data_IF_080598274301
#
_entry.id   IF_080598274301
#
_cell.length_a   1.000
_cell.length_b   1.000
_cell.length_c   1.000
_cell.angle_alpha   90.00
_cell.angle_beta   90.00
_cell.angle_gamma   90.00
#
_symmetry.space_group_name_H-M   'P 1'
#
loop_
_entity.id
_entity.type
_entity.pdbx_description
1 polymer ?
#
# COMPACT_ATOMS: atom_id res chain seq x y z
N UNK A 1 -1.83 -21.24 33.61
CA UNK A 1 -1.85 -21.16 31.73
C UNK A 1 -2.49 -22.73 31.11
N UNK A 2 -3.39 -23.15 32.66
CA UNK A 2 -5.16 -23.97 32.26
C UNK A 2 -6.43 -22.97 31.74
N UNK A 3 -6.27 -22.05 32.29
CA UNK A 3 -7.84 -21.64 31.69
C UNK A 3 -7.79 -21.39 30.06
N UNK A 4 -7.08 -21.48 29.07
CA UNK A 4 -7.39 -21.41 27.50
C UNK A 4 -7.44 -22.84 27.00
N UNK A 5 -6.96 -24.06 27.68
CA UNK A 5 -7.45 -25.15 27.25
C UNK A 5 -9.34 -25.67 27.63
N UNK A 6 -9.62 -25.64 28.84
CA UNK A 6 -10.47 -25.58 28.81
C UNK A 6 -12.06 -24.77 28.38
N UNK A 7 -11.36 -23.80 28.01
CA UNK A 7 -12.48 -23.20 26.97
C UNK A 7 -12.63 -24.04 25.80
N UNK A 8 -11.38 -24.10 25.07
CA UNK A 8 -11.46 -25.08 23.92
C UNK A 8 -12.17 -26.28 23.74
N UNK A 9 -12.00 -26.78 24.65
CA UNK A 9 -12.89 -28.31 24.82
C UNK A 9 -14.75 -28.04 25.25
N UNK A 10 -14.81 -26.86 26.29
CA UNK A 10 -16.26 -26.16 26.14
C UNK A 10 -16.64 -25.69 24.91
N UNK A 11 -16.11 -25.47 24.11
CA UNK A 11 -16.50 -24.74 22.94
C UNK A 11 -16.65 -25.86 21.21
N UNK A 12 -15.65 -27.25 21.57
CA UNK A 12 -15.75 -27.74 20.90
C UNK A 12 -16.48 -29.44 21.03
N UNK A 13 -17.27 -29.07 22.55
CA UNK A 13 -18.62 -29.88 22.37
C UNK A 13 -19.49 -29.38 22.89
N UNK A 14 -20.18 -27.59 22.34
CA UNK A 14 -20.94 -26.93 22.13
C UNK A 14 -21.39 -27.06 20.85
N UNK A 15 -20.50 -27.42 19.81
CA UNK A 15 -20.56 -27.70 18.38
C UNK A 15 -21.36 -28.84 17.42
N UNK A 16 -21.95 -29.83 18.61
CA UNK A 16 -23.36 -30.46 18.48
C UNK A 16 -24.78 -30.15 18.74
N UNK A 17 -24.64 -28.74 19.18
CA UNK A 17 -25.94 -28.81 20.36
C UNK A 17 -26.42 -27.14 19.69
N UNK A 18 -26.33 -27.64 17.92
CA UNK A 18 -27.57 -26.96 16.88
C UNK A 18 -27.91 -28.09 16.56
N UNK A 19 -28.66 -28.87 16.99
CA UNK A 19 -29.52 -29.96 16.32
C UNK A 19 -30.66 -29.33 15.50
N UNK A 20 -30.44 -29.11 14.29
CA UNK A 20 -31.68 -27.92 13.54
C UNK A 20 -32.94 -28.80 13.81
N UNK A 21 -33.54 -27.85 14.16
CA UNK A 21 -34.84 -28.50 14.48
C UNK A 21 -35.78 -29.05 12.75
N UNK A 22 -35.64 -28.67 12.42
CA UNK A 22 -35.78 -29.14 11.20
C UNK A 22 -35.60 -31.13 10.60
N UNK A 23 -34.47 -31.14 11.20
CA UNK A 23 -33.53 -32.53 11.48
C UNK A 23 -34.30 -33.44 12.15
N UNK A 24 -34.77 -32.84 13.57
CA UNK A 24 -36.03 -33.25 14.29
C UNK A 24 -36.87 -33.51 14.15
N UNK A 25 -37.87 -32.37 13.45
CA UNK A 25 -38.84 -32.45 12.63
C UNK A 25 -39.35 -33.93 11.25
N UNK A 26 -38.12 -33.90 10.86
CA UNK A 26 -38.24 -35.01 9.92
C UNK A 26 -37.87 -36.51 10.17
N UNK A 27 -37.57 -36.62 11.52
CA UNK A 27 -37.16 -37.63 12.16
C UNK A 27 -38.84 -37.86 12.98
N UNK A 28 -39.09 -37.12 13.60
CA UNK A 28 -40.59 -37.16 14.09
C UNK A 28 -42.01 -37.42 12.93
N UNK A 29 -41.96 -37.10 11.76
CA UNK A 29 -42.99 -37.06 10.60
C UNK A 29 -42.58 -38.48 9.92
N UNK A 30 -41.25 -39.14 10.28
CA UNK A 30 -40.58 -40.19 9.38
C UNK A 30 -41.08 -41.42 10.57
N UNK A 31 -40.83 -40.98 12.06
CA UNK A 31 -41.52 -42.11 13.23
C UNK A 31 -43.25 -42.54 12.81
N UNK A 32 -43.55 -41.54 12.94
CA UNK A 32 -45.42 -41.19 12.78
C UNK A 32 -45.54 -41.67 11.59
N UNK A 33 -44.84 -41.64 10.26
CA UNK A 33 -45.10 -42.36 9.09
C UNK A 33 -44.75 -43.81 8.72
N UNK A 34 -43.90 -44.27 9.64
CA UNK A 34 -43.53 -46.02 9.98
C UNK A 34 -44.60 -46.59 10.52
N UNK A 35 -45.16 -45.78 12.33
CA UNK A 35 -45.79 -46.15 12.41
C UNK A 35 -47.30 -46.40 12.22
N UNK A 36 -47.87 -45.35 11.31
CA UNK A 36 -49.16 -45.20 10.42
C UNK A 36 -48.76 -46.34 9.47
N UNK A 37 -47.99 -46.79 8.90
CA UNK A 37 -47.85 -47.58 8.26
C UNK A 37 -47.87 -48.78 8.35
N UNK A 38 -46.71 -49.28 9.75
CA UNK A 38 -47.11 -50.31 10.11
C UNK A 38 -48.75 -50.76 10.61
N UNK A 39 -49.33 -50.39 11.33
CA UNK A 39 -50.73 -50.23 11.91
C UNK A 39 -51.47 -50.96 10.35
N UNK A 40 -51.69 -49.80 9.53
CA UNK A 40 -51.83 -50.16 8.01
C UNK A 40 -51.96 -51.40 7.73
N UNK A 41 -50.98 -51.36 7.95
CA UNK A 41 -50.24 -53.22 7.27
C UNK A 41 -50.87 -54.16 8.35
N UNK A 42 -50.88 -53.96 9.82
CA UNK A 42 -51.42 -54.79 10.51
C UNK A 42 -53.09 -55.04 10.49
N UNK A 43 -53.63 -53.76 10.27
CA UNK A 43 -55.38 -53.58 10.36
C UNK A 43 -56.12 -54.72 8.76
N UNK A 44 -55.41 -54.09 7.86
CA UNK A 44 -55.86 -54.23 6.59
C UNK A 44 -55.39 -55.07 5.67
N UNK A 45 -53.84 -55.37 5.66
CA UNK A 45 -53.17 -56.57 5.54
C UNK A 45 -53.05 -57.60 5.90
N UNK A 46 -52.58 -57.94 6.92
CA UNK A 46 -51.89 -58.88 7.89
C UNK A 46 -50.59 -59.60 7.39
N UNK A 47 -49.67 -59.31 8.18
CA UNK A 47 -48.05 -59.38 7.84
C UNK A 47 -48.43 -61.31 7.14
N UNK A 48 -48.86 -61.87 7.84
CA UNK A 48 -48.89 -63.51 7.17
C UNK A 48 -49.12 -63.43 5.53
N UNK A 49 -49.70 -62.34 5.18
CA UNK A 49 -50.51 -61.99 3.73
C UNK A 49 -49.27 -61.88 3.20
N UNK A 50 -48.62 -60.46 3.29
CA UNK A 50 -47.67 -59.32 2.96
C UNK A 50 -46.44 -60.51 2.77
N UNK A 51 -46.29 -61.32 3.34
CA UNK A 51 -44.78 -62.74 3.06
C UNK A 51 -45.17 -63.12 2.41
N UNK A 52 -46.29 -63.82 1.46
CA UNK A 52 -46.45 -64.34 0.71
C UNK A 52 -46.82 -64.03 -0.53
N UNK A 53 -47.25 -62.67 -1.02
CA UNK A 53 -47.41 -61.76 -2.14
C UNK A 53 -45.81 -61.79 -2.99
N UNK A 54 -46.89 -61.74 -4.54
CA UNK A 54 -45.09 -61.74 -5.63
C UNK A 54 -44.06 -60.76 -5.01
N UNK A 55 -43.23 -60.49 -5.40
CA UNK A 55 -41.78 -59.71 -5.15
C UNK A 55 -42.34 -58.37 -6.09
N UNK A 56 -42.82 -58.51 -6.83
CA UNK A 56 -43.59 -57.31 -7.64
C UNK A 56 -44.49 -56.45 -7.12
N UNK A 57 -45.69 -57.00 -6.19
CA UNK A 57 -46.20 -56.26 -5.90
C UNK A 57 -45.80 -55.71 -4.33
N UNK A 58 -44.84 -56.66 -3.66
CA UNK A 58 -44.12 -56.19 -2.49
C UNK A 58 -43.34 -55.02 -2.90
N UNK A 59 -42.72 -54.66 -3.57
CA UNK A 59 -41.81 -54.23 -3.89
C UNK A 59 -42.59 -52.80 -4.65
N UNK A 60 -43.94 -52.48 -5.48
CA UNK A 60 -44.62 -51.52 -5.81
C UNK A 60 -45.37 -51.03 -4.70
N UNK A 61 -45.50 -51.85 -3.45
CA UNK A 61 -45.81 -51.43 -1.93
C UNK A 61 -45.16 -50.67 -1.47
N UNK A 62 -43.74 -51.31 -1.47
CA UNK A 62 -42.43 -50.46 -0.41
C UNK A 62 -42.07 -49.28 -1.11
N UNK A 63 -42.33 -49.56 -2.56
CA UNK A 63 -41.77 -47.85 -3.82
C UNK A 63 -43.06 -46.83 -2.89
N UNK A 64 -44.30 -47.15 -2.93
CA UNK A 64 -45.39 -46.27 -2.38
C UNK A 64 -45.22 -45.96 -0.96
N UNK A 65 -44.36 -46.84 0.19
CA UNK A 65 -44.41 -46.15 1.79
C UNK A 65 -42.99 -45.50 1.33
N UNK A 66 -42.14 -45.46 0.77
CA UNK A 66 -41.24 -44.88 1.05
C UNK A 66 -40.53 -43.85 -0.16
N UNK A 67 -41.11 -43.60 -1.15
CA UNK A 67 -40.94 -42.69 -1.88
C UNK A 67 -41.43 -41.08 -1.44
N UNK A 68 -42.68 -40.86 -0.33
CA UNK A 68 -42.83 -40.11 0.22
C UNK A 68 -41.60 -39.39 1.39
N UNK A 69 -41.05 -40.48 1.88
CA UNK A 69 -40.24 -40.25 3.31
C UNK A 69 -38.99 -40.13 2.64
N UNK A 70 -38.24 -40.35 0.99
CA UNK A 70 -37.56 -40.28 0.68
C UNK A 70 -37.24 -38.34 0.12
N UNK A 71 -38.34 -38.33 -0.81
CA UNK A 71 -38.60 -37.03 -0.25
C UNK A 71 -38.39 -36.15 0.65
N UNK A 72 -39.14 -35.91 1.44
CA UNK A 72 -39.44 -35.46 2.58
C UNK A 72 -37.85 -35.01 3.38
N UNK A 73 -36.70 -36.06 2.93
CA UNK A 73 -35.08 -35.75 3.76
C UNK A 73 -34.39 -35.16 2.60
N UNK A 74 -34.82 -35.30 1.08
CA UNK A 74 -34.65 -34.40 0.07
C UNK A 74 -34.77 -33.01 0.27
N UNK A 75 -35.84 -32.99 0.34
CA UNK A 75 -36.15 -31.48 0.88
C UNK A 75 -35.93 -30.47 1.84
N UNK A 76 -35.91 -31.52 2.82
CA UNK A 76 -35.24 -31.11 4.12
C UNK A 76 -33.38 -30.57 3.80
N UNK A 77 -32.86 -31.72 3.57
CA UNK A 77 -31.48 -31.14 2.94
C UNK A 77 -31.37 -30.09 1.81
N UNK A 78 -32.30 -30.19 1.21
CA UNK A 78 -31.86 -28.62 0.38
C UNK A 78 -31.83 -27.42 0.98
N UNK A 79 -32.59 -27.56 1.65
CA UNK A 79 -32.83 -26.39 2.55
C UNK A 79 -32.35 -25.81 3.45
N UNK A 80 -31.75 -27.02 4.24
CA UNK A 80 -30.22 -26.88 4.87
C UNK A 80 -28.49 -26.60 4.16
N UNK A 81 -29.18 -26.74 3.06
CA UNK A 81 -27.77 -26.12 2.00
C UNK A 81 -28.04 -25.01 2.06
N UNK A 82 -29.57 -24.59 1.40
CA UNK A 82 -29.45 -22.97 0.91
C UNK A 82 -28.93 -22.30 2.10
N UNK A 83 -29.43 -22.57 3.78
CA UNK A 83 -29.00 -22.03 4.59
C UNK A 83 -27.71 -21.76 4.82
N UNK A 84 -26.97 -23.13 4.63
CA UNK A 84 -25.49 -22.85 5.01
C UNK A 84 -24.74 -21.81 3.57
N UNK A 85 -24.97 -21.98 2.69
CA UNK A 85 -24.37 -21.31 1.38
C UNK A 85 -25.03 -19.34 1.39
N UNK A 86 -26.43 -19.68 2.04
CA UNK A 86 -26.37 -18.23 2.23
C UNK A 86 -25.36 -17.60 3.55
N UNK A 87 -25.36 -18.29 4.61
CA UNK A 87 -24.59 -17.96 5.31
C UNK A 87 -22.57 -17.70 4.52
N UNK A 88 -22.56 -18.75 4.59
CA UNK A 88 -21.27 -18.72 3.80
C UNK A 88 -20.95 -17.93 3.03
N UNK A 89 -21.98 -16.87 1.81
CA UNK A 89 -21.94 -16.04 1.46
C UNK A 89 -21.65 -14.70 1.92
N UNK A 90 -22.68 -14.36 3.17
CA UNK A 90 -22.58 -13.42 3.97
C UNK A 90 -20.99 -12.95 5.01
N UNK A 91 -20.81 -14.39 5.00
CA UNK A 91 -19.47 -13.80 5.22
C UNK A 91 -18.04 -13.59 4.48
N UNK A 92 -18.63 -14.83 3.72
CA UNK A 92 -17.21 -14.06 2.29
C UNK A 92 -17.40 -12.78 2.02
N UNK A 93 -19.06 -12.29 2.10
CA UNK A 93 -18.82 -10.45 1.84
C UNK A 93 -18.31 -9.77 2.39
N UNK A 94 -18.18 -10.02 3.95
CA UNK A 94 -17.62 -9.38 5.26
C UNK A 94 -16.48 -9.23 5.41
N UNK A 95 -15.92 -10.42 4.74
CA UNK A 95 -14.40 -10.72 4.72
C UNK A 95 -14.05 -10.24 3.34
N UNK A 96 -14.36 -9.90 2.65
CA UNK A 96 -14.08 -9.30 1.36
C UNK A 96 -14.24 -7.82 1.31
N UNK A 97 -14.89 -6.98 2.06
CA UNK A 97 -15.20 -5.85 2.59
C UNK A 97 -14.21 -5.78 3.22
N UNK A 98 -13.68 -6.76 4.50
CA UNK A 98 -12.63 -6.14 5.49
C UNK A 98 -11.46 -6.40 4.67
N UNK A 99 -11.15 -7.07 3.78
CA UNK A 99 -10.09 -6.66 3.17
C UNK A 99 -9.74 -6.06 2.08
N UNK A 100 -10.88 -5.45 1.16
CA UNK A 100 -10.74 -4.53 0.56
C UNK A 100 -10.05 -3.01 1.61
N UNK A 101 -11.23 -2.61 2.37
CA UNK A 101 -10.71 -1.87 3.65
C UNK A 101 -9.13 -2.21 3.92
N UNK A 102 -8.72 -3.53 4.16
CA UNK A 102 -7.20 -3.50 5.12
C UNK A 102 -6.19 -3.00 3.25
N UNK A 103 -6.66 -3.40 2.53
CA UNK A 103 -6.19 -3.03 1.10
C UNK A 103 -5.86 -1.80 0.71
N UNK A 104 -6.46 -0.84 1.27
CA UNK A 104 -6.67 0.27 0.73
C UNK A 104 -5.85 1.38 1.91
N UNK A 105 -5.63 0.43 3.50
CA UNK A 105 -5.47 1.30 4.12
C UNK A 105 -3.76 1.07 4.26
N UNK A 106 -3.39 -0.66 3.84
CA UNK A 106 -1.94 -1.28 3.43
C UNK A 106 -1.24 0.14 2.39
N UNK A 107 -2.18 0.64 1.00
CA UNK A 107 -1.63 0.78 0.56
C UNK A 107 -1.51 2.56 0.71
N UNK A 108 -1.98 3.09 1.80
CA UNK A 108 -1.85 4.29 2.11
C UNK A 108 -0.58 4.69 3.08
N UNK A 109 -0.81 3.60 4.04
CA UNK A 109 0.23 3.26 4.89
C UNK A 109 1.89 2.88 3.83
N UNK A 110 2.05 2.23 2.60
CA UNK A 110 3.09 2.55 2.27
C UNK A 110 3.39 3.29 1.45
N UNK A 111 2.14 4.06 0.95
CA UNK A 111 2.69 5.45 0.36
C UNK A 111 3.25 6.50 1.76
N UNK A 112 2.81 6.61 3.02
CA UNK A 112 3.26 7.28 4.16
C UNK A 112 4.69 6.74 4.16
N UNK A 113 4.81 5.52 4.40
CA UNK A 113 6.10 4.79 4.99
C UNK A 113 7.17 5.22 3.74
N UNK A 114 7.09 4.82 2.36
CA UNK A 114 7.95 5.33 1.14
C UNK A 114 8.55 7.16 1.32
N UNK A 115 7.32 8.03 1.95
CA UNK A 115 7.57 9.45 2.41
C UNK A 115 8.92 9.22 3.00
N UNK A 116 8.18 9.30 4.22
CA UNK A 116 9.13 8.89 5.25
C UNK A 116 10.60 8.54 5.27
N UNK A 117 10.70 7.56 4.81
CA UNK A 117 12.03 6.65 4.16
C UNK A 117 12.60 8.13 3.24
N UNK A 118 12.08 8.67 2.28
CA UNK A 118 12.57 9.67 0.98
C UNK A 118 13.14 10.67 2.19
N UNK A 119 12.17 11.21 2.88
CA UNK A 119 12.61 12.31 3.76
C UNK A 119 14.10 12.19 4.88
N UNK A 120 14.47 10.97 4.89
CA UNK A 120 15.27 10.89 6.00
C UNK A 120 16.76 10.54 5.14
N UNK A 121 16.66 10.03 3.81
CA UNK A 121 17.64 9.66 3.13
C UNK A 121 17.44 11.51 2.18
N UNK A 122 17.10 12.15 1.79
CA UNK A 122 17.24 13.28 1.46
C UNK A 122 17.68 14.38 2.56
N UNK A 123 17.37 14.21 3.63
CA UNK A 123 18.30 15.04 4.52
C UNK A 123 19.24 14.71 4.60
N UNK A 124 19.99 13.45 4.44
CA UNK A 124 21.17 12.87 4.74
C UNK A 124 22.02 13.37 3.20
N UNK A 125 21.12 13.25 1.99
CA UNK A 125 21.78 13.82 0.75
C UNK A 125 22.02 15.32 0.20
N UNK A 126 21.27 15.91 1.35
CA UNK A 126 21.30 17.82 1.30
C UNK A 126 22.12 17.76 1.98
N UNK A 127 23.07 17.11 3.42
CA UNK A 127 24.45 17.23 3.75
C UNK A 127 25.32 16.93 2.99
N UNK A 128 25.28 15.67 2.10
CA UNK A 128 26.52 15.52 1.49
C UNK A 128 26.85 16.58 0.43
N UNK A 129 25.37 17.17 0.06
CA UNK A 129 25.96 18.35 -1.29
C UNK A 129 26.26 19.67 -0.60
N UNK A 130 25.88 20.01 0.87
CA UNK A 130 26.25 20.92 1.41
C UNK A 130 27.86 20.42 1.36
N UNK A 131 28.17 19.63 2.25
CA UNK A 131 29.44 19.13 2.00
C UNK A 131 30.32 19.14 0.82
N UNK A 132 29.79 18.92 0.18
CA UNK A 132 30.84 19.19 -1.66
C UNK A 132 31.11 20.31 -1.69
N UNK A 133 29.55 20.69 -1.57
CA UNK A 133 29.62 22.07 -2.19
C UNK A 133 30.75 23.26 -1.11
N UNK A 134 30.80 23.00 0.24
CA UNK A 134 31.22 23.53 1.15
C UNK A 134 32.95 23.57 0.69
N UNK A 135 33.43 21.92 0.42
CA UNK A 135 34.92 21.93 0.05
C UNK A 135 35.34 22.78 -1.60
N UNK A 136 34.12 22.73 -2.55
CA UNK A 136 33.89 23.52 -3.80
C UNK A 136 34.49 24.34 -3.79
N UNK A 137 33.52 25.91 -2.49
CA UNK A 137 33.79 26.84 -2.42
C UNK A 137 35.12 27.46 -1.69
N UNK A 138 35.58 26.79 -0.77
CA UNK A 138 36.86 26.56 -0.04
C UNK A 138 37.86 26.77 -1.18
N UNK A 139 38.19 25.51 -2.19
CA UNK A 139 39.53 25.43 -3.18
C UNK A 139 38.65 26.52 -4.16
N UNK A 140 37.71 27.66 -4.38
CA UNK A 140 38.06 28.63 -4.95
C UNK A 140 38.17 29.66 -4.41
N UNK A 141 37.62 29.58 -3.64
CA UNK A 141 37.41 30.94 -2.85
C UNK A 141 38.25 31.27 -1.35
N UNK A 142 38.43 29.91 -0.57
CA UNK A 142 39.38 29.97 0.45
C UNK A 142 40.66 30.30 0.22
N UNK A 143 41.64 30.15 1.13
CA UNK A 143 43.12 30.33 1.30
C UNK A 143 43.90 29.39 0.11
N UNK A 144 43.29 28.33 0.24
CA UNK A 144 43.62 27.47 -1.30
C UNK A 144 43.34 27.82 -2.63
N UNK A 145 42.61 29.09 -3.02
CA UNK A 145 42.04 29.36 -3.87
C UNK A 145 42.39 30.69 -4.16
N UNK A 146 41.36 31.35 -4.51
CA UNK A 146 41.61 33.08 -4.41
C UNK A 146 41.82 34.12 -2.97
N UNK A 147 41.76 33.53 -2.07
CA UNK A 147 41.83 34.04 -1.14
C UNK A 147 40.31 35.33 -0.27
N UNK A 148 39.60 35.36 -1.53
CA UNK A 148 39.00 35.99 -1.10
C UNK A 148 37.65 36.14 -0.01
N UNK A 149 37.65 34.73 0.59
CA UNK A 149 37.21 34.24 1.92
C UNK A 149 38.06 33.59 2.47
N UNK A 150 38.57 34.86 3.82
CA UNK A 150 39.07 34.32 4.96
C UNK A 150 38.95 33.48 5.76
N UNK A 151 39.66 32.52 6.19
CA UNK A 151 39.91 31.46 7.02
C UNK A 151 38.51 31.75 8.02
N UNK A 152 38.48 32.76 8.69
CA UNK A 152 37.52 33.27 9.78
C UNK A 152 35.75 33.22 9.51
N UNK A 153 35.75 33.62 8.23
CA UNK A 153 34.78 33.64 7.26
C UNK A 153 34.12 32.17 6.90
N UNK A 154 35.28 31.36 6.38
CA UNK A 154 35.21 29.78 5.93
C UNK A 154 34.88 29.04 7.53
N UNK A 155 35.07 28.92 8.35
CA UNK A 155 34.59 28.38 9.38
C UNK A 155 33.28 29.02 10.48
N UNK A 156 32.81 30.14 10.31
CA UNK A 156 31.73 30.85 10.58
C UNK A 156 30.39 29.97 9.43
N UNK A 157 30.90 29.51 8.23
CA UNK A 157 29.58 28.80 7.07
C UNK A 157 29.95 27.60 7.55
N UNK A 158 31.08 27.02 7.77
CA UNK A 158 31.24 25.44 8.51
C UNK A 158 30.01 25.27 9.75
N UNK A 159 30.50 26.14 10.61
CA UNK A 159 29.91 26.29 11.78
C UNK A 159 28.23 26.12 11.27
N UNK A 160 27.68 27.03 10.74
CA UNK A 160 26.05 27.16 10.16
C UNK A 160 25.86 25.74 10.03
N UNK A 161 26.97 25.18 8.99
CA UNK A 161 26.56 23.88 8.22
C UNK A 161 26.19 22.95 9.09
N UNK A 162 27.00 22.68 10.55
CA UNK A 162 27.39 21.83 11.52
C UNK A 162 25.78 22.03 12.50
N UNK A 163 25.08 23.33 12.52
CA UNK A 163 24.05 23.65 12.81
C UNK A 163 22.88 23.52 12.58
N UNK A 164 22.92 22.70 11.02
CA UNK A 164 21.81 22.47 10.14
C UNK A 164 21.24 23.15 8.77
N UNK A 165 22.18 24.09 8.61
CA UNK A 165 22.02 24.98 7.59
C UNK A 165 22.73 24.04 6.03
N UNK A 166 22.33 22.95 5.63
CA UNK A 166 23.42 22.24 4.73
C UNK A 166 22.93 22.89 3.12
N UNK A 167 22.24 24.47 3.24
CA UNK A 167 22.51 25.29 1.75
C UNK A 167 23.20 26.09 2.04
N UNK A 168 24.16 26.58 3.17
CA UNK A 168 24.90 27.65 3.04
C UNK A 168 25.85 27.94 1.80
N UNK A 169 26.41 26.65 1.64
CA UNK A 169 27.39 27.03 0.95
C UNK A 169 26.89 27.02 -0.95
N UNK A 170 25.83 26.68 -0.89
CA UNK A 170 25.24 26.69 -2.26
C UNK A 170 24.33 27.99 -2.33
N UNK A 171 23.79 28.77 -1.13
CA UNK A 171 23.59 30.05 -1.51
C UNK A 171 24.51 30.99 -1.25
N UNK A 172 26.16 30.54 -1.13
CA UNK A 172 26.89 31.25 -1.38
C UNK A 172 27.34 31.58 -2.86
N UNK A 173 27.51 30.43 -3.39
CA UNK A 173 27.48 30.36 -5.31
C UNK A 173 26.38 30.98 -5.62
N UNK A 174 25.40 31.20 -5.23
CA UNK A 174 24.20 31.89 -6.16
C UNK A 174 24.67 33.18 -5.85
N UNK A 175 24.87 34.34 -4.63
CA UNK A 175 25.33 35.09 -4.52
C UNK A 175 26.15 35.57 -5.43
N UNK A 176 27.68 34.87 -5.40
CA UNK A 176 28.70 35.01 -6.55
C UNK A 176 27.64 34.80 -8.05
N UNK A 177 27.25 34.25 -8.11
CA UNK A 177 26.67 34.49 -9.52
C UNK A 177 26.18 35.85 -9.94
N UNK A 178 25.04 36.22 -8.91
CA UNK A 178 24.26 37.35 -8.66
C UNK A 178 25.12 38.31 -8.85
N UNK A 179 25.76 38.74 -8.40
CA UNK A 179 27.44 39.42 -8.47
C UNK A 179 28.26 39.44 -9.67
N UNK A 180 27.36 38.79 -10.72
CA UNK A 180 28.15 38.42 -11.87
C UNK A 180 29.61 38.16 -11.82
N UNK A 181 29.98 37.30 -11.57
CA UNK A 181 31.01 36.63 -11.27
C UNK A 181 31.18 35.20 -12.14
N UNK A 182 32.24 34.94 -12.88
CA UNK A 182 32.18 33.73 -13.70
C UNK A 182 32.21 32.23 -13.18
N UNK A 183 31.06 31.65 -12.80
CA UNK A 183 30.93 30.36 -12.08
C UNK A 183 31.74 29.53 -13.15
N UNK A 184 31.60 29.60 -14.39
CA UNK A 184 33.03 28.41 -14.85
C UNK A 184 34.04 27.83 -14.62
N UNK A 185 34.78 28.95 -14.13
CA UNK A 185 36.19 28.35 -13.18
C UNK A 185 36.06 28.05 -12.38
N UNK A 186 34.92 28.75 -11.43
CA UNK A 186 34.52 28.11 -10.25
C UNK A 186 34.12 26.64 -10.03
N UNK A 187 33.58 25.70 -10.91
CA UNK A 187 32.68 24.97 -10.96
C UNK A 187 34.21 23.76 -11.54
N UNK A 188 34.57 24.49 -12.77
CA UNK A 188 35.17 23.64 -13.78
C UNK A 188 37.33 23.79 -14.14
N UNK A 189 37.33 24.92 -13.21
CA UNK A 189 38.55 25.35 -13.36
C UNK A 189 39.97 24.06 -13.35
N UNK A 190 39.46 23.48 -12.56
CA UNK A 190 40.64 22.53 -12.05
C UNK A 190 39.94 20.99 -12.28
N UNK A 191 40.54 20.21 -11.98
CA UNK A 191 40.40 18.94 -11.79
C UNK A 191 39.15 18.79 -10.76
N UNK A 192 39.73 18.72 -9.54
CA UNK A 192 39.31 19.07 -8.36
C UNK A 192 38.08 19.30 -8.45
N UNK A 193 37.73 20.65 -8.49
CA UNK A 193 36.27 21.56 -8.43
C UNK A 193 35.48 20.65 -9.97
N UNK A 194 36.13 20.24 -10.81
CA UNK A 194 35.22 19.49 -11.80
C UNK A 194 34.33 18.03 -11.29
N UNK A 195 35.24 17.36 -9.82
CA UNK A 195 34.72 16.14 -9.46
C UNK A 195 34.12 16.55 -8.45
N UNK A 196 34.05 17.35 -7.85
CA UNK A 196 33.09 17.89 -6.91
C UNK A 196 32.12 18.42 -7.28
N UNK A 197 31.93 19.02 -8.85
CA UNK A 197 30.44 19.58 -9.67
C UNK A 197 30.21 18.33 -9.72
N UNK A 198 31.11 17.67 -10.85
CA UNK A 198 29.75 16.04 -11.44
C UNK A 198 29.43 15.29 -10.46
N UNK A 199 29.97 15.10 -8.61
CA UNK A 199 29.55 14.39 -7.78
C UNK A 199 28.29 15.15 -7.59
N UNK A 200 28.41 16.09 -6.98
CA UNK A 200 27.03 17.18 -6.94
C UNK A 200 26.04 16.91 -7.83
N UNK A 201 25.93 16.88 -8.92
CA UNK A 201 25.08 16.93 -9.79
C UNK A 201 24.40 15.80 -10.00
N UNK A 202 25.74 14.55 -9.82
CA UNK A 202 25.19 12.94 -10.03
C UNK A 202 24.20 12.85 -8.59
N UNK A 203 24.97 13.28 -7.35
CA UNK A 203 24.00 12.95 -5.66
C UNK A 203 22.23 13.97 -5.97
N UNK A 204 22.36 15.10 -6.74
CA UNK A 204 21.43 15.26 -6.53
C UNK A 204 20.19 14.70 -7.63
N UNK A 205 20.80 14.66 -8.90
CA UNK A 205 19.85 13.57 -9.89
C UNK A 205 19.23 12.58 -9.08
N UNK A 206 19.89 11.37 -7.97
CA UNK A 206 19.66 10.74 -7.89
C UNK A 206 18.71 10.82 -6.50
N UNK A 207 18.70 12.25 -5.55
CA UNK A 207 17.49 12.80 -4.79
C UNK A 207 16.28 13.14 -5.54
N UNK A 208 16.60 13.54 -6.86
CA UNK A 208 15.21 13.86 -7.54
C UNK A 208 15.01 12.64 -8.28
N UNK A 209 15.17 11.61 -8.43
CA UNK A 209 14.66 10.38 -8.75
C UNK A 209 13.93 9.74 -7.60
N UNK A 210 14.74 9.87 -6.59
CA UNK A 210 13.88 8.95 -5.73
C UNK A 210 12.70 10.18 -5.06
N UNK A 211 13.06 11.27 -5.43
CA UNK A 211 11.80 12.46 -4.89
C UNK A 211 10.33 11.85 -5.67
N UNK A 212 10.90 12.02 -7.15
CA UNK A 212 9.41 11.66 -8.08
C UNK A 212 9.05 9.75 -7.83
N UNK A 213 9.85 9.07 -7.61
CA UNK A 213 9.10 8.08 -7.01
C UNK A 213 8.30 7.92 -5.94
N UNK A 214 7.96 9.11 -5.03
CA UNK A 214 7.31 9.30 -4.21
C UNK A 214 6.26 10.79 -4.10
N UNK A 215 6.50 10.92 -5.00
CA UNK A 215 5.51 12.34 -5.40
C UNK A 215 4.43 12.41 -6.15
N UNK A 216 3.41 13.03 -6.26
CA UNK A 216 2.26 12.65 -6.21
C UNK A 216 1.21 13.56 -7.51
N UNK A 217 2.00 14.66 -6.69
CA UNK A 217 1.40 16.19 -7.29
C UNK A 217 2.97 16.96 -7.61
N UNK A 218 4.26 16.60 -7.84
CA UNK A 218 5.66 17.68 -7.86
C UNK A 218 5.96 18.24 -6.95
N UNK A 219 4.92 18.02 -5.79
CA UNK A 219 5.79 19.11 -4.60
C UNK A 219 6.63 18.80 -4.30
N UNK A 220 7.05 17.62 -3.99
CA UNK A 220 8.57 17.23 -3.10
C UNK A 220 9.33 17.74 -3.96
N UNK A 221 9.63 17.31 -5.70
CA UNK A 221 10.02 17.54 -7.08
C UNK A 221 10.57 19.21 -7.02
N UNK A 222 8.95 19.87 -7.23
CA UNK A 222 9.20 21.28 -7.47
C UNK A 222 10.43 21.93 -6.08
N UNK A 223 10.15 21.64 -5.24
CA UNK A 223 10.53 21.55 -3.51
C UNK A 223 12.32 21.56 -3.91
N UNK A 224 12.73 20.35 -3.97
CA UNK A 224 14.20 20.16 -4.52
C UNK A 224 14.67 21.16 -5.40
N UNK A 225 13.99 21.28 -6.45
CA UNK A 225 14.58 22.26 -7.48
C UNK A 225 14.51 23.28 -7.62
N UNK A 226 13.46 24.06 -6.52
CA UNK A 226 13.59 25.19 -6.08
C UNK A 226 14.65 25.50 -5.16
N UNK A 227 14.94 24.75 -3.90
CA UNK A 227 15.98 24.69 -2.87
C UNK A 227 17.41 24.88 -3.74
N UNK A 228 18.28 25.68 -2.81
CA UNK A 228 19.92 26.36 -3.20
C UNK A 228 20.39 25.24 -3.88
N UNK A 229 20.22 24.11 -3.30
CA UNK A 229 20.92 23.13 -4.10
C UNK A 229 20.79 23.08 -5.84
N UNK A 230 19.28 23.05 -5.85
CA UNK A 230 18.58 22.81 -7.03
C UNK A 230 19.10 23.63 -8.18
N UNK A 231 19.04 25.05 -7.91
CA UNK A 231 19.26 26.29 -8.06
C UNK A 231 20.98 25.82 -8.81
N UNK A 232 21.94 26.02 -7.67
CA UNK A 232 23.18 25.79 -8.40
C UNK A 232 23.41 24.30 -9.21
N UNK A 233 22.90 23.16 -8.94
CA UNK A 233 22.44 21.86 -9.62
C UNK A 233 22.15 22.51 -11.48
N UNK A 234 21.24 23.61 -11.31
CA UNK A 234 20.91 23.24 -12.78
C UNK A 234 22.22 24.64 -13.40
N UNK A 235 22.86 25.55 -12.39
CA UNK A 235 23.96 26.12 -13.02
C UNK A 235 24.68 25.68 -13.63
N UNK A 236 25.31 24.40 -12.31
CA UNK A 236 26.44 23.67 -13.11
C UNK A 236 26.56 22.61 -14.23
N UNK A 237 24.81 22.35 -14.35
CA UNK A 237 24.60 21.70 -15.93
C UNK A 237 24.64 22.48 -16.65
N UNK A 238 24.20 23.47 -16.92
CA UNK A 238 24.40 24.42 -17.98
C UNK A 238 25.94 24.99 -18.54
N UNK A 239 26.63 25.02 -17.29
CA UNK A 239 28.21 25.74 -17.43
C UNK A 239 28.84 23.86 -17.88
N UNK A 240 28.25 22.93 -18.08
CA UNK A 240 29.41 21.71 -17.73
C UNK A 240 29.91 22.03 -19.01
N UNK A 241 30.99 21.59 -19.44
CA UNK A 241 32.06 21.55 -20.98
C UNK A 241 31.58 20.78 -21.57
N UNK A 242 31.87 19.48 -21.57
CA UNK A 242 31.27 18.17 -22.02
C UNK A 242 29.70 17.61 -22.76
N UNK A 243 28.95 17.44 -21.29
CA UNK A 243 27.84 17.17 -21.30
C UNK A 243 26.61 18.63 -21.63
N UNK A 244 25.90 18.14 -22.66
CA UNK A 244 24.81 19.17 -22.79
C UNK A 244 23.76 18.28 -21.54
N UNK A 245 23.35 19.11 -20.76
CA UNK A 245 21.97 18.71 -20.24
C UNK A 245 20.91 18.73 -20.48
N UNK A 246 19.70 18.04 -20.73
CA UNK A 246 18.00 18.49 -20.71
C UNK A 246 17.94 19.38 -18.90
N UNK A 247 17.32 20.64 -19.65
CA UNK A 247 16.84 21.37 -18.11
C UNK A 247 16.02 20.33 -17.34
N UNK A 248 15.81 20.96 -15.84
CA UNK A 248 14.97 19.81 -15.44
C UNK A 248 13.40 20.37 -15.59
N UNK A 249 12.47 19.11 -15.76
CA UNK A 249 11.06 19.89 -15.82
C UNK A 249 10.62 19.89 -14.40
N UNK A 250 9.81 21.14 -14.70
CA UNK A 250 9.09 22.16 -13.66
C UNK A 250 7.85 22.09 -13.52
N UNK A 251 6.73 22.02 -12.79
CA UNK A 251 5.94 22.72 -12.84
C UNK A 251 5.69 24.31 -13.29
N UNK A 252 5.01 24.42 -14.71
CA UNK A 252 4.97 25.95 -14.97
C UNK A 252 4.31 26.25 -14.09
N UNK A 253 4.66 27.39 -13.10
CA UNK A 253 3.54 28.42 -12.49
C UNK A 253 2.51 29.04 -13.13
N UNK A 254 3.05 29.65 -14.74
CA UNK A 254 1.98 30.19 -15.81
C UNK A 254 0.76 29.24 -15.77
N UNK A 255 1.19 27.92 -16.01
CA UNK A 255 0.14 26.80 -16.66
C UNK A 255 -0.69 26.45 -14.96
N UNK A 256 -0.05 26.35 -13.68
CA UNK A 256 -0.58 26.29 -12.67
C UNK A 256 -1.93 27.32 -12.29
N UNK A 257 -0.86 28.22 -12.46
CA UNK A 257 -2.51 29.91 -11.93
C UNK A 257 -3.48 29.93 -12.92
N UNK A 258 -2.94 29.67 -14.74
CA UNK A 258 -3.78 29.81 -15.73
C UNK A 258 -4.85 28.61 -15.60
N UNK A 259 -4.37 27.46 -14.86
CA UNK A 259 -5.87 26.73 -14.27
C UNK A 259 -6.59 27.14 -13.41
N UNK A 260 -5.87 27.74 -12.36
CA UNK A 260 -6.73 28.45 -11.03
C UNK A 260 -7.71 29.51 -11.50
N UNK A 261 -7.05 30.04 -11.92
CA UNK A 261 -8.01 31.48 -13.18
C UNK A 261 -9.26 31.03 -13.86
N UNK A 262 -8.95 29.90 -14.31
CA UNK A 262 -10.37 29.16 -15.49
C UNK A 262 -11.26 28.42 -14.42
N UNK A 263 -10.77 27.43 -12.98
CA UNK A 263 -11.44 27.22 -12.19
C UNK A 263 -11.99 27.93 -11.05
N UNK A 264 -11.62 29.61 -11.11
CA UNK A 264 -12.34 30.08 -10.36
C UNK A 264 -13.15 30.92 -11.20
N UNK A 265 -13.07 31.26 -12.56
CA UNK A 265 -14.06 31.84 -13.34
C UNK A 265 -15.32 30.63 -13.96
N UNK A 266 -15.12 29.52 -13.70
CA UNK A 266 -16.54 28.43 -13.66
C UNK A 266 -17.14 28.66 -12.71
N UNK A 267 -16.89 28.77 -11.59
CA UNK A 267 -17.16 28.72 -9.66
C UNK A 267 -18.35 29.91 -9.66
#
# INVERSE_FOLDING_TARGET
MDNKNDNRLKDSLRGFDRQDWRIQFGLVVTLIWLLLGTLYMTVNVGWSRFATLPIEDMGSFLEGAFAPLAFLWLVIGLFIQQSIQAQNNRELYHSNIVSARQAEALAANEKNARQETFFKIADNTRRQLGGISGLLLQSCKGPAGDGSLSEAEMMEMWHHFATGDFEVFSRRFLILAGRGENMGPLFYGTQIRTTHTENFIVNFDRLLKLARDCDVNNIITDAQLHSAHGLLSSRMRELHPRIKFRRYELTRTSDYLGQIMKNSQEA
#
